data_IF_434808735146
#
_entry.id   IF_434808735146
#
_cell.length_a   1.000
_cell.length_b   1.000
_cell.length_c   1.000
_cell.angle_alpha   90.00
_cell.angle_beta   90.00
_cell.angle_gamma   90.00
#
_symmetry.space_group_name_H-M   'P 1'
#
loop_
_entity.id
_entity.type
_entity.pdbx_description
1 polymer ?
#
# COMPACT_ATOMS: atom_id res chain seq x y z
N UNK A 1 2.16 22.29 -15.70
CA UNK A 1 1.40 21.22 -15.46
C UNK A 1 -0.44 21.63 -15.05
N UNK A 2 -0.92 21.91 -13.93
CA UNK A 2 -2.45 22.41 -13.49
C UNK A 2 -2.66 23.83 -14.13
N UNK A 3 -1.31 24.18 -14.60
CA UNK A 3 -1.83 25.69 -15.33
C UNK A 3 -1.80 25.93 -16.74
N UNK A 4 -1.00 24.71 -16.91
CA UNK A 4 -1.58 24.49 -19.02
C UNK A 4 -2.71 24.01 -18.89
N UNK A 5 -3.33 23.22 -18.21
CA UNK A 5 -4.78 22.21 -18.08
C UNK A 5 -5.34 23.54 -18.07
N UNK A 6 -5.43 24.40 -16.83
CA UNK A 6 -6.08 25.91 -16.90
C UNK A 6 -6.48 26.65 -17.60
N UNK A 7 -4.97 27.04 -18.78
CA UNK A 7 -5.43 27.60 -20.10
C UNK A 7 -5.75 26.91 -21.39
N UNK A 8 -5.93 25.45 -21.00
CA UNK A 8 -6.39 24.87 -22.62
C UNK A 8 -8.20 24.81 -21.82
N UNK A 9 -8.18 24.81 -20.72
CA UNK A 9 -9.60 25.04 -20.17
C UNK A 9 -10.42 26.24 -20.69
N UNK A 10 -9.95 27.14 -20.34
CA UNK A 10 -10.40 28.13 -20.83
C UNK A 10 -10.03 28.36 -22.62
N UNK A 11 -9.31 28.11 -23.25
CA UNK A 11 -8.80 28.19 -24.21
C UNK A 11 -10.30 27.45 -25.11
N UNK A 12 -10.66 26.22 -24.64
CA UNK A 12 -11.51 25.53 -25.19
C UNK A 12 -13.03 25.32 -24.66
N UNK A 13 -13.22 26.97 -23.69
CA UNK A 13 -14.23 27.26 -23.25
C UNK A 13 -14.68 26.04 -22.37
N UNK A 14 -14.48 24.86 -21.84
CA UNK A 14 -14.51 23.98 -20.40
C UNK A 14 -14.77 24.31 -19.55
N UNK A 15 -16.20 24.38 -18.91
CA UNK A 15 -16.79 25.00 -17.89
C UNK A 15 -16.88 23.81 -16.61
N UNK A 16 -16.76 23.12 -16.93
CA UNK A 16 -16.20 21.43 -15.97
C UNK A 16 -15.71 20.32 -16.38
N UNK A 17 -14.59 20.07 -15.83
CA UNK A 17 -13.89 18.95 -15.91
C UNK A 17 -13.86 17.63 -14.61
N UNK A 18 -14.00 16.83 -15.43
CA UNK A 18 -13.62 15.69 -14.27
C UNK A 18 -12.26 15.09 -14.31
N UNK A 19 -11.68 14.71 -12.92
CA UNK A 19 -10.13 14.45 -12.57
C UNK A 19 -10.39 13.13 -12.62
N UNK A 20 -10.06 12.11 -13.33
CA UNK A 20 -9.93 10.46 -13.05
C UNK A 20 -8.68 9.89 -12.44
N UNK A 21 -8.56 8.96 -11.82
CA UNK A 21 -7.46 8.11 -11.43
C UNK A 21 -6.42 8.32 -12.53
N UNK A 22 -4.93 8.17 -12.05
CA UNK A 22 -3.78 8.10 -13.08
C UNK A 22 -3.27 6.53 -13.12
N UNK A 23 -3.28 6.09 -14.29
CA UNK A 23 -2.62 4.87 -14.27
C UNK A 23 -1.39 4.64 -14.06
N UNK A 24 -0.97 3.52 -13.30
CA UNK A 24 0.74 3.18 -13.77
C UNK A 24 0.69 2.60 -15.01
N UNK A 25 2.40 2.72 -15.36
CA UNK A 25 2.94 2.53 -16.80
C UNK A 25 2.11 0.80 -17.23
N UNK A 26 2.01 0.25 -15.83
CA UNK A 26 1.00 -1.37 -16.07
C UNK A 26 -0.25 -1.13 -16.27
N UNK A 27 -0.87 -0.01 -16.11
CA UNK A 27 -2.32 0.12 -16.58
C UNK A 27 -3.10 -0.22 -15.38
N UNK A 28 -2.42 -0.40 -14.23
CA UNK A 28 -3.52 -0.66 -13.53
C UNK A 28 -3.05 0.75 -12.01
N UNK A 29 -3.92 0.79 -11.49
CA UNK A 29 -4.46 2.42 -10.30
C UNK A 29 -3.24 1.91 -9.05
N UNK A 30 -2.57 2.91 -8.99
CA UNK A 30 -1.54 2.75 -7.99
C UNK A 30 -1.65 4.17 -6.79
N UNK A 31 -1.35 4.23 -6.18
CA UNK A 31 -1.43 5.36 -4.67
C UNK A 31 -0.76 6.59 -5.74
N UNK A 32 0.60 6.36 -6.47
CA UNK A 32 1.06 7.83 -7.22
C UNK A 32 0.07 7.82 -7.63
N UNK A 33 -0.44 6.85 -8.98
CA UNK A 33 -2.00 8.30 -9.61
C UNK A 33 -2.62 8.88 -8.70
N UNK A 34 -3.04 8.12 -7.49
CA UNK A 34 -4.48 8.86 -6.39
C UNK A 34 -3.74 10.42 -6.13
N UNK A 35 -2.70 9.97 -5.56
CA UNK A 35 -1.94 11.85 -4.98
C UNK A 35 -1.70 12.49 -6.14
N UNK A 36 -1.38 12.17 -7.26
CA UNK A 36 -1.03 12.59 -8.22
C UNK A 36 -2.55 13.54 -8.78
N UNK A 37 -3.13 12.63 -9.08
CA UNK A 37 -4.57 12.87 -9.42
C UNK A 37 -5.52 13.98 -8.34
N UNK A 38 -5.15 13.29 -7.28
CA UNK A 38 -5.91 14.80 -5.61
C UNK A 38 -5.07 16.05 -6.03
N UNK A 39 -3.82 15.73 -6.19
CA UNK A 39 -3.00 17.37 -6.47
C UNK A 39 -3.64 18.02 -7.37
N UNK A 40 -3.87 17.23 -8.28
CA UNK A 40 -4.21 17.94 -9.80
C UNK A 40 -5.47 18.84 -9.50
N UNK A 41 -6.43 17.62 -8.87
CA UNK A 41 -7.68 18.06 -8.80
C UNK A 41 -7.84 19.29 -7.95
N UNK A 42 -6.90 19.71 -6.79
CA UNK A 42 -6.74 20.24 -5.90
C UNK A 42 -6.33 22.07 -6.46
N UNK A 43 -4.84 21.68 -7.31
CA UNK A 43 -4.50 22.39 -8.02
C UNK A 43 -5.25 23.35 -9.63
N UNK A 44 -6.30 23.01 -9.61
CA UNK A 44 -7.52 23.10 -10.64
C UNK A 44 -8.38 23.91 -9.55
N UNK A 45 -8.96 23.47 -8.67
CA UNK A 45 -9.85 24.00 -7.48
C UNK A 45 -9.52 25.32 -7.55
N UNK A 46 -8.20 25.14 -7.07
CA UNK A 46 -7.32 26.47 -6.61
C UNK A 46 -7.54 27.76 -7.67
N UNK A 47 -7.34 27.23 -8.77
CA UNK A 47 -7.11 28.14 -9.55
C UNK A 47 -8.39 28.98 -10.00
N UNK A 48 -9.48 28.22 -9.91
CA UNK A 48 -10.81 28.57 -10.13
C UNK A 48 -11.37 29.00 -11.39
N UNK A 49 -10.44 28.17 -12.15
CA UNK A 49 -11.04 28.45 -13.82
C UNK A 49 -11.89 27.42 -14.33
N UNK A 50 -12.13 26.42 -13.85
CA UNK A 50 -12.65 25.24 -14.37
C UNK A 50 -13.67 24.78 -13.10
N UNK A 51 -14.76 24.22 -13.37
CA UNK A 51 -15.75 23.54 -12.02
C UNK A 51 -15.23 22.09 -11.89
N UNK A 52 -14.54 21.92 -11.23
CA UNK A 52 -12.99 20.10 -11.02
C UNK A 52 -14.67 19.37 -10.52
N UNK A 53 -15.18 18.71 -11.00
CA UNK A 53 -15.84 17.15 -10.31
C UNK A 53 -15.12 16.60 -9.85
N UNK A 54 -15.67 16.31 -8.32
CA UNK A 54 -15.13 15.49 -7.27
C UNK A 54 -15.35 13.79 -7.97
N UNK A 55 -13.94 12.90 -7.46
CA UNK A 55 -13.71 11.76 -7.94
C UNK A 55 -15.13 10.86 -7.58
N UNK A 56 -14.98 11.09 -6.27
CA UNK A 56 -16.14 10.03 -5.51
C UNK A 56 -17.16 10.29 -6.27
N UNK A 57 -18.07 11.06 -6.84
CA UNK A 57 -18.94 11.20 -7.24
C UNK A 57 -19.20 10.39 -9.07
N UNK A 58 -17.70 10.25 -9.23
CA UNK A 58 -17.93 9.56 -10.90
C UNK A 58 -17.04 8.16 -10.52
N UNK A 59 -16.78 7.96 -9.55
CA UNK A 59 -16.60 6.57 -9.35
C UNK A 59 -17.58 6.10 -8.55
N UNK A 60 -18.84 6.24 -8.15
CA UNK A 60 -19.92 5.95 -7.00
C UNK A 60 -20.93 6.04 -8.61
N UNK A 61 -20.59 6.66 -9.80
CA UNK A 61 -21.95 6.79 -10.54
C UNK A 61 -21.17 5.57 -11.74
N UNK A 62 -20.18 5.37 -11.97
CA UNK A 62 -19.63 4.25 -12.31
C UNK A 62 -19.89 2.94 -11.89
N UNK A 63 -19.71 2.62 -10.47
CA UNK A 63 -20.32 1.49 -9.90
C UNK A 63 -21.55 1.46 -9.93
N UNK A 64 -22.34 2.31 -9.88
CA UNK A 64 -24.15 2.16 -10.33
C UNK A 64 -24.28 1.42 -11.46
N UNK A 65 -23.20 2.26 -12.70
CA UNK A 65 -23.85 1.78 -14.38
C UNK A 65 -23.65 0.32 -14.49
N UNK A 66 -22.20 0.06 -13.91
CA UNK A 66 -21.39 -1.43 -14.20
C UNK A 66 -21.70 -2.76 -13.52
N UNK A 67 -22.12 -2.14 -11.89
CA UNK A 67 -22.49 -2.96 -11.14
C UNK A 67 -20.51 -3.81 -10.32
N UNK A 68 -19.66 -3.24 -10.52
CA UNK A 68 -18.43 -3.62 -10.51
C UNK A 68 -17.61 -2.66 -9.86
N UNK A 69 -16.98 -2.83 -8.81
CA UNK A 69 -15.58 -2.15 -8.67
C UNK A 69 -14.83 -2.23 -9.45
N UNK A 70 -14.72 -2.22 -11.02
CA UNK A 70 -13.74 -2.16 -11.69
C UNK A 70 -13.11 -0.63 -11.93
N UNK A 71 -11.48 -0.98 -12.06
CA UNK A 71 -11.02 0.67 -12.56
C UNK A 71 -11.66 1.33 -13.31
N UNK A 72 -12.45 2.72 -13.72
CA UNK A 72 -12.96 3.36 -14.91
C UNK A 72 -11.63 3.70 -15.40
N UNK A 73 -11.78 3.01 -17.14
CA UNK A 73 -10.80 3.47 -17.87
C UNK A 73 -11.04 4.71 -18.43
N UNK A 74 -10.09 5.53 -19.25
CA UNK A 74 -10.02 6.48 -19.60
C UNK A 74 -11.83 7.09 -20.56
N UNK A 75 -11.64 5.99 -21.67
CA UNK A 75 -12.55 5.91 -22.39
C UNK A 75 -14.31 5.67 -21.81
N UNK A 76 -14.34 4.71 -20.51
CA UNK A 76 -14.99 4.61 -19.88
C UNK A 76 -16.04 6.31 -19.19
N UNK A 77 -14.90 6.57 -18.84
CA UNK A 77 -14.81 8.45 -17.94
C UNK A 77 -15.13 9.09 -18.60
N UNK A 78 -14.85 9.33 -20.34
CA UNK A 78 -15.26 10.28 -20.97
C UNK A 78 -16.65 9.90 -21.72
N UNK A 79 -17.65 8.69 -21.33
CA UNK A 79 -18.75 8.14 -21.70
C UNK A 79 -19.41 8.96 -20.59
N UNK A 80 -19.42 8.10 -19.44
CA UNK A 80 -19.73 9.34 -18.27
C UNK A 80 -19.65 10.36 -17.75
N UNK A 81 -19.04 10.93 -17.83
CA UNK A 81 -18.98 12.42 -18.19
C UNK A 81 -19.76 13.33 -18.89
N UNK A 82 -19.96 12.57 -20.02
CA UNK A 82 -20.67 12.92 -21.25
C UNK A 82 -22.24 13.01 -20.71
N UNK A 83 -22.46 11.15 -20.13
CA UNK A 83 -23.95 11.56 -19.74
C UNK A 83 -24.15 12.76 -18.26
N UNK A 84 -23.04 12.88 -17.52
CA UNK A 84 -23.00 13.74 -16.64
C UNK A 84 -23.08 15.06 -16.76
N UNK A 85 -22.94 16.14 -18.22
CA UNK A 85 -22.52 17.19 -18.65
C UNK A 85 -21.30 18.11 -18.17
N UNK A 86 -20.87 16.61 -18.48
CA UNK A 86 -18.94 17.20 -17.84
C UNK A 86 -18.49 17.65 -19.06
N UNK A 87 -17.85 18.75 -19.13
CA UNK A 87 -17.42 19.30 -20.72
C UNK A 87 -16.03 18.85 -20.88
N UNK A 88 -15.11 18.33 -19.79
CA UNK A 88 -13.65 17.62 -20.07
C UNK A 88 -13.77 16.57 -18.74
N UNK A 89 -12.84 15.20 -20.00
CA UNK A 89 -12.20 14.66 -18.87
C UNK A 89 -10.63 14.39 -18.64
N UNK A 90 -10.19 14.62 -17.40
CA UNK A 90 -8.69 14.56 -17.31
C UNK A 90 -8.09 13.45 -16.62
N UNK A 91 -7.35 12.34 -17.34
CA UNK A 91 -6.76 11.54 -17.58
C UNK A 91 -5.02 11.39 -17.50
N UNK A 92 -4.59 10.73 -17.19
CA UNK A 92 -3.32 10.17 -17.63
C UNK A 92 -2.81 9.03 -16.73
N UNK A 93 -1.52 8.87 -17.00
CA UNK A 93 -0.18 8.00 -16.32
C UNK A 93 0.51 8.69 -15.52
N UNK A 94 0.90 7.73 -15.00
CA UNK A 94 2.31 8.34 -13.73
C UNK A 94 2.91 7.35 -13.56
N UNK A 95 4.70 7.31 -13.77
CA UNK A 95 5.73 6.65 -13.94
C UNK A 95 6.59 6.91 -12.51
N UNK A 96 7.08 6.14 -11.87
CA UNK A 96 7.59 6.22 -11.14
C UNK A 96 8.76 5.66 -11.40
N UNK A 97 10.29 6.95 -11.27
CA UNK A 97 11.62 6.57 -11.37
C UNK A 97 12.29 6.66 -10.40
N UNK A 98 13.54 5.64 -10.92
CA UNK A 98 14.63 4.69 -10.00
C UNK A 98 14.93 5.69 -9.09
N UNK A 99 15.30 6.90 -9.21
CA UNK A 99 15.62 8.18 -8.69
C UNK A 99 14.92 8.75 -7.70
N UNK A 100 14.15 8.10 -7.18
CA UNK A 100 12.42 8.44 -6.03
C UNK A 100 11.80 9.80 -6.78
N UNK A 101 12.05 10.18 -8.33
CA UNK A 101 11.25 10.73 -9.08
C UNK A 101 10.22 10.27 -9.69
N UNK A 102 9.06 11.45 -10.21
CA UNK A 102 8.06 10.95 -10.68
C UNK A 102 7.31 12.18 -12.31
N UNK A 103 7.32 10.71 -13.35
CA UNK A 103 7.23 11.48 -14.40
C UNK A 103 5.22 11.47 -14.30
N UNK A 104 4.95 12.69 -14.64
CA UNK A 104 3.34 12.41 -14.79
C UNK A 104 2.90 12.73 -16.51
N UNK A 105 2.06 12.39 -17.04
CA UNK A 105 1.75 12.52 -17.98
C UNK A 105 0.38 12.64 -18.10
N UNK A 106 -0.44 14.18 -18.47
CA UNK A 106 -2.04 14.27 -18.27
C UNK A 106 -2.43 14.44 -19.77
N UNK A 107 -3.88 14.19 -19.87
CA UNK A 107 -4.45 14.32 -20.96
C UNK A 107 -5.71 15.30 -20.38
N UNK A 108 -6.35 16.11 -21.26
CA UNK A 108 -7.78 16.55 -21.26
C UNK A 108 -8.26 16.44 -22.19
N UNK A 109 -9.08 15.61 -21.97
CA UNK A 109 -10.36 15.12 -23.11
C UNK A 109 -11.95 15.76 -23.21
N UNK A 110 -12.50 16.45 -24.28
CA UNK A 110 -13.19 16.31 -24.82
C UNK A 110 -14.68 15.58 -24.54
N UNK A 111 -15.18 16.05 -23.75
CA UNK A 111 -16.23 14.89 -23.17
C UNK A 111 -17.49 14.74 -24.67
N UNK A 112 -18.00 15.54 -25.32
CA UNK A 112 -18.69 15.47 -26.34
C UNK A 112 -18.29 14.80 -27.76
N UNK A 113 -16.99 14.85 -28.03
CA UNK A 113 -15.75 14.45 -29.39
C UNK A 113 -14.95 13.24 -28.84
N UNK A 114 -14.66 13.34 -27.55
CA UNK A 114 -13.54 12.35 -27.44
C UNK A 114 -12.18 12.71 -27.70
N UNK A 115 -12.09 14.09 -27.90
CA UNK A 115 -10.69 14.54 -28.51
C UNK A 115 -9.75 14.92 -27.45
N UNK A 116 -8.36 14.55 -27.70
CA UNK A 116 -7.57 15.20 -26.46
C UNK A 116 -7.31 16.99 -27.25
N UNK A 117 -7.67 17.77 -26.38
CA UNK A 117 -7.73 19.09 -26.50
C UNK A 117 -6.89 19.59 -25.73
N UNK A 118 -5.80 18.69 -24.54
CA UNK A 118 -4.49 18.87 -24.35
C UNK A 118 -3.60 17.85 -23.96
N UNK A 119 -2.55 18.33 -23.48
CA UNK A 119 -1.56 17.39 -22.96
C UNK A 119 0.02 18.34 -22.40
N UNK A 120 -0.06 17.67 -20.94
CA UNK A 120 1.21 18.02 -20.62
C UNK A 120 1.73 16.94 -19.66
N UNK A 121 3.28 17.25 -19.59
CA UNK A 121 3.84 16.06 -19.20
C UNK A 121 4.47 16.96 -17.80
N UNK A 122 5.68 16.14 -16.90
CA UNK A 122 6.12 16.84 -15.97
C UNK A 122 6.75 15.61 -14.97
N UNK A 123 7.91 16.74 -14.30
CA UNK A 123 8.33 15.69 -13.31
C UNK A 123 8.64 16.28 -12.13
N UNK A 124 8.03 15.73 -10.94
CA UNK A 124 8.05 15.66 -9.65
C UNK A 124 9.09 14.82 -8.43
N UNK A 125 9.61 15.37 -7.45
CA UNK A 125 9.80 14.67 -6.15
C UNK A 125 8.64 13.35 -5.69
N UNK A 126 8.56 12.30 -5.09
CA UNK A 126 8.24 11.67 -5.19
C UNK A 126 8.13 12.01 -3.06
N UNK A 127 7.26 12.78 -2.54
CA UNK A 127 7.37 13.34 -1.67
C UNK A 127 6.20 12.47 -0.28
N UNK A 128 5.06 11.62 -1.27
CA UNK A 128 4.39 10.85 -0.63
C UNK A 128 5.53 9.16 -0.49
N UNK A 129 5.31 8.36 0.27
CA UNK A 129 5.65 7.11 0.49
C UNK A 129 3.92 6.20 0.59
N UNK A 130 4.06 4.87 -0.14
CA UNK A 130 3.17 4.19 0.44
C UNK A 130 2.61 3.71 1.86
N UNK A 131 2.96 4.86 2.99
CA UNK A 131 2.61 4.87 4.66
C UNK A 131 1.63 5.55 4.69
N UNK A 132 0.19 5.03 4.38
CA UNK A 132 -0.86 5.52 4.92
C UNK A 132 -1.68 4.50 4.10
N UNK A 133 -2.45 3.97 5.25
CA UNK A 133 -3.88 3.74 5.73
C UNK A 133 -4.91 2.86 4.26
N UNK A 134 -5.31 1.55 4.59
CA UNK A 134 -6.50 1.09 4.10
C UNK A 134 -6.39 0.50 2.96
N UNK A 135 -5.75 0.06 1.74
CA UNK A 135 -5.75 -0.87 1.23
C UNK A 135 -4.91 -1.65 0.61
N UNK A 136 -5.03 -2.99 0.76
CA UNK A 136 -4.46 -4.46 0.45
C UNK A 136 -3.51 -4.69 -0.30
N UNK A 137 -2.32 -5.29 0.68
CA UNK A 137 -1.54 -6.05 -0.05
C UNK A 137 -2.20 -7.88 -0.36
N UNK A 138 -3.03 -7.40 -1.62
CA UNK A 138 -3.44 -8.45 -2.29
C UNK A 138 -2.77 -9.09 -3.07
N UNK A 139 -2.06 -10.07 -2.46
CA UNK A 139 -1.12 -11.26 -3.15
C UNK A 139 -1.43 -12.75 -2.48
N UNK A 140 -1.30 -13.78 -2.77
CA UNK A 140 -1.39 -15.31 -2.81
C UNK A 140 -0.16 -15.56 -1.92
N UNK A 141 -0.41 -16.91 -1.04
CA UNK A 141 0.35 -17.11 -0.32
C UNK A 141 0.87 -18.41 -1.13
N UNK A 142 2.37 -18.98 -1.20
CA UNK A 142 3.04 -19.80 -1.12
C UNK A 142 3.57 -20.76 -0.23
N UNK A 143 3.81 -22.12 -0.48
CA UNK A 143 3.79 -23.09 1.09
C UNK A 143 5.75 -22.98 1.63
N UNK A 144 5.70 -23.30 2.15
CA UNK A 144 6.88 -23.76 3.34
C UNK A 144 8.30 -24.34 2.47
N UNK A 145 9.02 -23.97 2.38
CA UNK A 145 10.75 -24.92 2.05
C UNK A 145 10.90 -25.81 2.69
N UNK A 146 11.14 -26.72 2.24
CA UNK A 146 11.47 -28.53 2.38
C UNK A 146 12.75 -27.96 3.54
N UNK A 147 12.50 -28.61 5.06
CA UNK A 147 13.74 -28.87 5.81
C UNK A 147 14.31 -30.31 6.21
N UNK A 148 14.99 -30.31 4.53
CA UNK A 148 16.47 -31.39 4.62
C UNK A 148 17.26 -31.03 5.34
N UNK A 149 16.78 -31.69 6.82
CA UNK A 149 18.21 -31.84 8.10
C UNK A 149 17.99 -30.92 9.08
N UNK A 150 16.65 -30.74 9.40
CA UNK A 150 16.56 -30.33 10.99
C UNK A 150 16.07 -31.74 11.65
N UNK A 151 16.36 -31.96 12.73
CA UNK A 151 16.40 -33.27 13.34
C UNK A 151 15.08 -32.42 14.13
N UNK A 152 14.00 -33.58 14.37
CA UNK A 152 12.87 -33.42 14.88
C UNK A 152 13.22 -33.16 16.48
N UNK A 153 13.80 -32.12 16.95
CA UNK A 153 13.40 -31.74 18.32
C UNK A 153 11.92 -32.01 19.04
N UNK A 154 11.92 -33.33 19.82
CA UNK A 154 10.96 -32.98 20.69
C UNK A 154 11.11 -32.05 22.11
N UNK A 155 10.51 -30.99 21.72
CA UNK A 155 11.04 -29.62 22.41
C UNK A 155 9.24 -29.61 23.33
N UNK A 156 9.47 -29.88 24.24
CA UNK A 156 8.68 -29.67 25.49
C UNK A 156 8.26 -28.19 25.67
N UNK A 157 7.80 -27.17 25.57
CA UNK A 157 7.34 -26.10 25.38
C UNK A 157 7.02 -25.73 27.28
N UNK A 158 7.64 -25.14 27.66
CA UNK A 158 6.42 -24.44 29.36
C UNK A 158 6.28 -23.01 28.80
N UNK A 159 5.45 -22.98 29.21
CA UNK A 159 4.66 -21.61 29.04
C UNK A 159 5.36 -20.52 29.90
N UNK A 160 4.86 -19.29 29.97
CA UNK A 160 4.86 -18.39 31.21
C UNK A 160 4.74 -18.57 32.62
N UNK A 161 3.75 -19.23 32.42
CA UNK A 161 2.75 -20.00 33.53
C UNK A 161 3.18 -21.51 34.29
N UNK A 162 4.11 -21.55 33.60
CA UNK A 162 4.75 -23.22 33.66
C UNK A 162 3.67 -24.55 33.37
N UNK A 163 2.80 -24.28 32.71
CA UNK A 163 2.05 -25.08 31.92
C UNK A 163 2.62 -25.70 30.94
N UNK A 164 2.43 -27.19 30.65
CA UNK A 164 3.04 -27.59 29.48
C UNK A 164 1.91 -27.51 28.37
N UNK A 165 1.84 -26.79 27.03
CA UNK A 165 0.84 -27.25 25.97
C UNK A 165 1.33 -28.20 25.12
N UNK A 166 -0.06 -29.05 25.41
CA UNK A 166 -0.22 -30.55 24.83
C UNK A 166 -0.28 -30.13 23.69
N UNK A 167 0.69 -30.09 22.35
CA UNK A 167 0.54 -30.41 20.79
C UNK A 167 -0.63 -30.51 20.37
N UNK A 168 -2.04 -30.91 21.28
CA UNK A 168 -3.40 -31.16 20.38
C UNK A 168 -4.26 -30.04 20.68
N UNK A 169 -4.09 -28.85 21.79
CA UNK A 169 -4.95 -27.96 22.45
C UNK A 169 -4.08 -26.59 21.25
N UNK A 170 -4.47 -26.09 20.21
CA UNK A 170 -4.10 -25.11 19.03
C UNK A 170 -4.67 -24.03 19.75
N UNK A 171 -6.29 -23.70 19.94
CA UNK A 171 -6.24 -22.59 21.03
C UNK A 171 -5.23 -22.22 22.56
N UNK A 172 -4.54 -23.15 22.82
CA UNK A 172 -3.20 -22.13 23.96
C UNK A 172 -2.18 -22.10 23.14
N UNK A 173 -2.35 -22.79 22.07
CA UNK A 173 -0.91 -22.43 21.23
C UNK A 173 -0.99 -21.36 20.52
N UNK A 174 -2.10 -20.62 20.27
CA UNK A 174 -2.40 -19.44 19.49
C UNK A 174 -2.40 -18.42 20.45
N UNK A 175 -3.08 -18.38 21.77
CA UNK A 175 -3.11 -17.78 22.94
C UNK A 175 -1.83 -17.50 23.19
N UNK A 176 -0.59 -18.66 23.18
CA UNK A 176 0.59 -18.06 23.90
C UNK A 176 1.43 -17.50 22.91
N UNK A 177 0.74 -17.70 21.32
CA UNK A 177 1.96 -17.27 20.06
C UNK A 177 1.27 -15.72 20.23
N UNK A 178 0.24 -15.24 20.30
CA UNK A 178 -0.27 -14.03 20.62
C UNK A 178 0.23 -13.23 21.81
N UNK A 179 0.07 -13.99 22.84
CA UNK A 179 1.45 -13.26 24.09
C UNK A 179 2.90 -12.64 23.52
N UNK A 180 3.43 -13.65 22.84
CA UNK A 180 5.05 -13.50 22.27
C UNK A 180 4.52 -12.40 21.20
N UNK A 181 3.65 -12.24 20.33
CA UNK A 181 3.36 -11.12 19.42
C UNK A 181 3.44 -9.54 19.93
N UNK A 182 2.54 -9.96 21.13
CA UNK A 182 2.43 -8.28 22.20
C UNK A 182 3.58 -7.78 22.79
N UNK A 183 4.51 -8.99 23.50
CA UNK A 183 5.87 -8.31 24.07
C UNK A 183 7.02 -8.02 22.77
N UNK A 184 6.81 -8.50 21.78
CA UNK A 184 8.20 -8.61 20.86
C UNK A 184 7.44 -7.62 20.03
N UNK A 185 7.00 -7.18 19.79
CA UNK A 185 6.15 -6.15 18.97
C UNK A 185 7.04 -4.94 18.87
N UNK A 186 8.01 -4.33 19.61
CA UNK A 186 9.19 -3.69 19.32
C UNK A 186 10.16 -3.97 18.70
N UNK A 187 10.34 -5.29 19.57
CA UNK A 187 11.78 -5.90 19.21
C UNK A 187 12.04 -5.81 18.08
N UNK A 188 10.89 -6.84 16.96
CA UNK A 188 10.44 -6.88 16.05
C UNK A 188 10.58 -5.74 14.69
N UNK A 189 10.15 -4.49 15.67
CA UNK A 189 10.46 -3.43 14.76
C UNK A 189 11.88 -3.24 15.06
N UNK A 190 12.36 -3.02 16.01
CA UNK A 190 13.60 -2.61 16.03
C UNK A 190 14.71 -3.65 15.00
N UNK A 191 14.11 -4.68 14.70
CA UNK A 191 14.83 -5.54 14.40
C UNK A 191 14.74 -5.83 12.71
N UNK A 192 13.63 -5.01 12.24
CA UNK A 192 13.49 -5.05 10.81
C UNK A 192 13.93 -3.35 10.24
N UNK A 193 13.85 -2.84 11.52
CA UNK A 193 14.20 -1.00 10.72
C UNK A 193 15.60 -1.20 10.44
N UNK A 194 16.71 -2.40 11.76
CA UNK A 194 18.31 -2.90 11.72
C UNK A 194 18.04 -3.25 10.46
N UNK A 195 17.20 -3.94 9.95
CA UNK A 195 17.55 -5.18 8.48
C UNK A 195 17.45 -4.30 7.40
N UNK A 196 16.53 -3.26 7.61
CA UNK A 196 16.05 -2.03 6.24
C UNK A 196 16.84 -0.99 6.03
N UNK A 197 17.84 -1.07 7.09
CA UNK A 197 19.14 -0.19 7.22
C UNK A 197 20.38 -0.54 6.88
N UNK A 198 20.63 -1.73 6.35
CA UNK A 198 21.42 -2.36 5.80
C UNK A 198 22.08 -2.02 4.25
N UNK A 199 23.03 -1.96 3.97
CA UNK A 199 23.57 -1.11 2.67
C UNK A 199 23.16 -2.32 1.48
N UNK A 200 23.26 -3.51 1.97
CA UNK A 200 23.52 -4.83 0.94
C UNK A 200 21.60 -5.30 1.14
N UNK A 201 20.87 -4.84 1.71
CA UNK A 201 19.96 -5.24 1.79
C UNK A 201 18.60 -4.94 0.78
N UNK A 202 18.21 -6.10 0.28
CA UNK A 202 17.11 -5.06 -0.96
C UNK A 202 15.76 -6.39 -0.24
N UNK A 203 14.87 -5.08 -0.23
CA UNK A 203 13.11 -5.77 -0.15
C UNK A 203 12.43 -6.90 -1.17
N UNK A 204 13.35 -7.03 -2.24
CA UNK A 204 12.98 -7.64 -3.09
C UNK A 204 13.54 -9.47 -2.93
N UNK A 205 14.47 -9.23 -1.39
CA UNK A 205 14.83 -10.57 -1.26
C UNK A 205 13.88 -11.78 -0.16
N UNK A 206 13.37 -10.41 0.47
CA UNK A 206 12.66 -11.03 1.25
C UNK A 206 11.57 -11.99 1.11
N UNK A 207 11.34 -13.22 1.12
CA UNK A 207 10.55 -14.32 1.32
C UNK A 207 8.86 -14.03 1.99
N UNK A 208 9.25 -12.91 2.50
CA UNK A 208 7.74 -12.75 3.09
C UNK A 208 7.90 -11.33 3.71
N UNK A 209 6.58 -10.35 4.23
CA UNK A 209 6.70 -9.28 4.37
C UNK A 209 7.05 -9.03 5.88
N UNK A 210 7.37 -7.94 6.38
CA UNK A 210 7.67 -8.26 8.31
C UNK A 210 6.02 -7.86 9.07
N UNK A 211 5.91 -8.79 9.68
CA UNK A 211 4.48 -8.38 10.37
C UNK A 211 3.69 -8.88 10.05
N UNK A 212 3.61 -9.63 8.52
CA UNK A 212 2.55 -10.23 8.07
C UNK A 212 2.29 -11.76 8.92
N UNK A 213 2.93 -12.29 9.89
CA UNK A 213 2.24 -13.22 10.89
C UNK A 213 1.72 -12.45 11.82
N UNK A 214 1.63 -11.24 11.96
CA UNK A 214 0.51 -10.45 13.20
C UNK A 214 -0.98 -10.68 12.68
N UNK A 215 -1.85 -11.16 13.83
CA UNK A 215 -3.00 -11.38 13.02
C UNK A 215 -3.77 -10.07 13.75
N UNK A 216 -3.73 -10.23 14.74
CA UNK A 216 -4.37 -8.70 15.58
C UNK A 216 -4.33 -7.29 14.93
N UNK A 217 -5.37 -6.78 14.43
CA UNK A 217 -5.06 -5.78 13.81
C UNK A 217 -4.17 -4.07 14.47
N UNK A 218 -5.00 -4.30 15.83
CA UNK A 218 -4.20 -3.11 16.56
C UNK A 218 -2.69 -3.78 16.80
N UNK A 219 -2.33 -4.77 17.30
CA UNK A 219 -0.84 -4.91 17.56
C UNK A 219 -0.39 -4.81 15.93
N UNK A 220 -0.76 -5.16 14.77
CA UNK A 220 -0.05 -4.81 13.73
C UNK A 220 -0.10 -3.15 13.22
N UNK A 221 -0.92 -2.41 13.63
CA UNK A 221 -0.94 -0.94 13.11
C UNK A 221 0.21 -0.65 14.67
N UNK A 222 0.41 -1.25 15.21
CA UNK A 222 1.30 -0.75 16.77
C UNK A 222 2.99 -1.08 16.38
N UNK A 223 2.85 -2.17 15.77
CA UNK A 223 4.32 -2.88 14.81
C UNK A 223 4.59 -2.03 13.66
N UNK A 224 3.97 -1.38 12.88
CA UNK A 224 4.34 -0.74 11.64
C UNK A 224 4.42 0.52 12.14
N UNK A 225 3.35 1.14 13.35
CA UNK A 225 4.17 2.43 13.66
C UNK A 225 5.84 2.66 14.67
N UNK A 226 5.80 1.36 15.62
CA UNK A 226 7.01 0.89 15.75
C UNK A 226 8.46 0.82 15.06
N UNK A 227 7.86 0.44 13.49
CA UNK A 227 9.08 -0.24 12.77
C UNK A 227 8.92 1.34 12.16
N UNK A 228 7.93 2.24 11.72
CA UNK A 228 8.28 3.35 11.19
C UNK A 228 9.11 4.33 11.85
N UNK A 229 8.81 4.44 13.21
CA UNK A 229 9.76 5.39 14.07
C UNK A 229 11.14 4.84 14.16
N UNK A 230 11.60 3.64 14.35
CA UNK A 230 12.66 3.16 14.47
C UNK A 230 13.92 2.89 13.04
N UNK A 231 12.64 3.17 11.86
CA UNK A 231 13.45 3.55 10.57
C UNK A 231 13.96 4.91 10.64
N UNK A 232 13.37 5.67 11.06
CA UNK A 232 13.52 7.12 10.73
C UNK A 232 14.62 7.72 11.63
N UNK A 233 15.06 6.85 12.85
CA UNK A 233 15.93 7.30 14.44
C UNK A 233 17.47 7.45 12.59
N UNK A 234 17.92 8.29 13.63
CA UNK A 234 19.85 8.24 12.77
C UNK A 234 20.64 7.01 13.57
N UNK A 235 19.81 6.18 14.64
CA UNK A 235 20.63 6.04 15.65
C UNK A 235 19.32 4.40 16.18
N UNK A 236 19.63 3.52 15.44
CA UNK A 236 18.49 2.30 16.12
C UNK A 236 19.30 1.47 17.29
N UNK A 237 18.92 1.35 18.33
CA UNK A 237 19.82 0.43 19.32
C UNK A 237 19.52 -1.23 18.39
N UNK A 238 20.79 -1.80 19.03
CA UNK A 238 21.00 -2.53 18.38
C UNK A 238 20.36 -3.94 19.37
N UNK A 239 19.67 -5.20 19.36
CA UNK A 239 19.10 -6.06 20.06
C UNK A 239 19.83 -6.64 20.88
N UNK A 240 19.59 -6.70 22.33
CA UNK A 240 20.36 -7.73 22.92
C UNK A 240 20.17 -9.15 22.88
N UNK A 241 21.16 -9.49 23.86
CA UNK A 241 21.17 -11.09 23.35
C UNK A 241 19.63 -11.96 24.04
N UNK A 242 18.97 -11.44 24.70
CA UNK A 242 17.62 -12.12 25.48
C UNK A 242 16.79 -11.36 24.57
N UNK A 243 17.05 -10.44 23.98
CA UNK A 243 15.99 -10.12 22.64
C UNK A 243 15.57 -10.88 21.59
N UNK A 244 16.99 -10.80 21.22
CA UNK A 244 17.15 -12.40 19.96
C UNK A 244 17.14 -12.92 20.12
N UNK A 245 17.54 -13.97 21.82
CA UNK A 245 16.92 -15.43 21.68
C UNK A 245 15.05 -15.54 22.20
N UNK A 246 14.42 -14.30 22.52
CA UNK A 246 13.17 -14.30 22.58
C UNK A 246 12.76 -14.11 21.04
N UNK A 247 13.18 -13.46 20.31
CA UNK A 247 12.56 -13.20 18.49
C UNK A 247 12.96 -15.31 18.14
N UNK A 248 14.05 -15.85 18.52
CA UNK A 248 14.39 -17.28 17.80
C UNK A 248 12.97 -18.03 18.62
N UNK A 249 12.68 -17.89 19.99
CA UNK A 249 11.49 -18.36 20.52
C UNK A 249 10.30 -18.59 19.93
N UNK A 250 10.25 -17.37 19.41
CA UNK A 250 8.63 -16.51 18.62
C UNK A 250 8.87 -17.99 17.62
N UNK A 251 10.16 -17.55 16.72
CA UNK A 251 9.80 -18.01 15.20
C UNK A 251 9.47 -19.59 15.48
N UNK A 252 10.57 -19.94 16.40
CA UNK A 252 10.48 -21.37 16.33
C UNK A 252 8.57 -21.58 17.05
N UNK A 253 7.66 -21.41 17.41
CA UNK A 253 6.72 -21.70 18.19
C UNK A 253 5.55 -21.09 17.03
N UNK A 254 5.84 -20.24 15.94
CA UNK A 254 4.91 -19.70 15.14
C UNK A 254 5.17 -20.62 13.70
N UNK A 255 6.31 -21.55 13.88
CA UNK A 255 6.29 -22.71 12.69
C UNK A 255 5.83 -23.71 13.63
N UNK A 256 5.96 -23.70 14.53
CA UNK A 256 4.84 -25.10 15.83
C UNK A 256 3.52 -25.25 15.00
N UNK A 257 3.03 -23.47 15.37
CA UNK A 257 2.09 -23.30 15.35
C UNK A 257 1.31 -23.30 13.75
N UNK A 258 1.94 -22.91 13.04
CA UNK A 258 1.95 -22.93 11.34
C UNK A 258 1.38 -24.40 10.70
N UNK A 259 2.35 -25.44 11.61
CA UNK A 259 2.73 -26.89 10.90
C UNK A 259 1.60 -27.42 11.82
N UNK A 260 1.23 -27.60 12.75
CA UNK A 260 -0.11 -28.22 13.48
C UNK A 260 -1.33 -27.98 13.88
N UNK A 261 -1.54 -26.67 13.25
CA UNK A 261 -2.78 -25.69 14.02
C UNK A 261 -3.33 -24.79 12.34
N UNK A 262 -2.64 -24.83 12.13
CA UNK A 262 -2.94 -23.61 10.88
C UNK A 262 -2.50 -22.20 11.34
N UNK A 263 -2.16 -21.13 10.23
CA UNK A 263 -2.33 -19.58 10.62
C UNK A 263 -3.00 -18.97 9.22
#
# INVERSE_FOLDING_TARGET
MAGEISRAAAKFAKRSAAVVAFSGVTGRDSLSGAVVSARIAQKLLAAGSVNVVERDVLDRAFEERTGSQKTMTPGAAVALGREMGIDAVIAGTVLELKDGRVEVNARMIDTKTGRVIAATSGRMEKDWSAFDDNAAWDMPVPPIPSLEGAQVVNVSWSSRDGRRVEMSDCPSAHEELNGYERDLVDVKARFWALKLKERDFSVSSLKRNPGSEIKDPRLKEVFYSRLRYWHQEDYVPGLTRDEFDSLKRYQKLLELVANNCGL
#
